data_IF_392709728086
#
_entry.id   IF_392709728086
#
_cell.length_a   1.000
_cell.length_b   1.000
_cell.length_c   1.000
_cell.angle_alpha   90.00
_cell.angle_beta   90.00
_cell.angle_gamma   90.00
#
_symmetry.space_group_name_H-M   'P 1'
#
loop_
_entity.id
_entity.type
_entity.pdbx_description
1 polymer ?
#
# COMPACT_ATOMS: atom_id res chain seq x y z
N UNK A 1 2.83 10.47 -5.17
CA UNK A 1 3.37 9.77 -6.14
C UNK A 1 3.97 10.45 -7.61
N UNK A 2 5.48 10.69 -6.83
CA UNK A 2 5.97 11.46 -7.57
C UNK A 2 6.31 11.69 -9.11
N UNK A 3 6.28 10.90 -10.07
CA UNK A 3 6.05 10.42 -11.00
C UNK A 3 4.53 10.69 -11.90
N UNK A 4 3.63 10.74 -11.24
CA UNK A 4 2.31 10.92 -11.60
C UNK A 4 2.14 12.74 -11.71
N UNK A 5 1.40 13.03 -12.76
CA UNK A 5 0.94 14.41 -13.16
C UNK A 5 -0.18 14.19 -12.95
N UNK A 6 -1.08 15.04 -11.80
CA UNK A 6 -2.59 15.04 -11.14
C UNK A 6 -3.54 15.40 -12.48
N UNK A 7 -4.53 14.92 -12.71
CA UNK A 7 -5.38 15.05 -13.89
C UNK A 7 -6.32 15.48 -13.00
N UNK A 8 -7.94 15.64 -13.10
CA UNK A 8 -9.00 16.22 -12.69
C UNK A 8 -9.74 14.58 -12.85
N UNK A 9 -9.54 13.94 -14.07
CA UNK A 9 -10.07 12.69 -13.84
C UNK A 9 -9.47 11.53 -12.56
N UNK A 10 -8.23 11.90 -12.07
CA UNK A 10 -8.11 11.06 -10.83
C UNK A 10 -8.88 11.20 -9.92
N UNK A 11 -9.35 12.62 -9.35
CA UNK A 11 -10.37 13.01 -8.76
C UNK A 11 -11.60 12.37 -8.74
N UNK A 12 -11.90 12.01 -9.67
CA UNK A 12 -12.93 11.38 -9.95
C UNK A 12 -12.92 9.59 -10.33
N UNK A 13 -13.42 9.17 -8.49
CA UNK A 13 -13.27 7.92 -8.66
C UNK A 13 -14.13 6.78 -9.95
N UNK A 14 -15.04 7.38 -10.25
CA UNK A 14 -15.40 6.73 -11.45
C UNK A 14 -14.99 6.71 -12.89
N UNK A 15 -14.03 7.67 -13.03
CA UNK A 15 -12.82 8.01 -14.58
C UNK A 15 -12.18 5.96 -14.60
N UNK A 16 -12.23 5.91 -16.00
CA UNK A 16 -10.89 4.82 -15.95
C UNK A 16 -9.69 4.89 -15.50
N UNK A 17 -9.01 6.05 -15.83
CA UNK A 17 -7.53 6.44 -15.02
C UNK A 17 -7.80 6.14 -13.61
N UNK A 18 -8.40 6.92 -12.96
CA UNK A 18 -8.92 6.49 -11.26
C UNK A 18 -9.10 4.88 -11.08
N UNK A 19 -9.65 4.66 -11.77
CA UNK A 19 -10.01 2.67 -11.63
C UNK A 19 -8.83 2.18 -11.47
N UNK A 20 -8.14 2.63 -12.88
CA UNK A 20 -7.03 1.30 -13.32
C UNK A 20 -5.99 1.59 -12.27
N UNK A 21 -5.04 2.79 -11.83
CA UNK A 21 -4.37 3.37 -10.63
C UNK A 21 -4.87 2.53 -9.46
N UNK A 22 -5.96 2.54 -9.17
CA UNK A 22 -6.30 2.49 -7.65
C UNK A 22 -6.24 1.16 -8.04
N UNK A 23 -6.90 -0.29 -8.96
CA UNK A 23 -7.00 -1.82 -9.23
C UNK A 23 -5.14 -1.80 -8.96
N UNK A 24 -4.74 -0.82 -9.93
CA UNK A 24 -3.09 -1.38 -10.07
C UNK A 24 -2.28 -1.13 -8.69
N UNK A 25 -2.73 -0.21 -7.75
CA UNK A 25 -1.92 -0.15 -6.43
C UNK A 25 -2.59 -1.19 -5.42
N UNK A 26 -3.94 -1.51 -6.02
CA UNK A 26 -4.38 -2.29 -4.67
C UNK A 26 -3.66 -3.33 -4.92
N UNK A 27 -3.58 -3.90 -6.68
CA UNK A 27 -3.02 -5.25 -6.85
C UNK A 27 -1.32 -5.49 -5.76
N UNK A 28 -0.76 -4.26 -6.17
CA UNK A 28 0.51 -4.55 -5.28
C UNK A 28 0.91 -4.44 -4.16
N UNK A 29 -0.50 -3.47 -4.07
CA UNK A 29 -0.29 -3.88 -1.94
C UNK A 29 -0.88 -4.66 -1.35
N UNK A 30 -1.46 -5.31 -2.32
CA UNK A 30 -2.33 -6.67 -1.92
C UNK A 30 -0.70 -8.12 -2.67
N UNK A 31 -0.44 -7.67 -3.01
CA UNK A 31 1.31 -8.82 -3.48
C UNK A 31 1.97 -8.73 -2.38
N UNK A 32 2.42 -7.06 -2.05
CA UNK A 32 3.35 -7.15 -0.55
C UNK A 32 2.64 -7.65 0.78
N UNK A 33 1.50 -7.76 1.04
CA UNK A 33 1.15 -8.10 2.21
C UNK A 33 1.06 -9.35 2.43
N UNK A 34 0.48 -10.11 1.18
CA UNK A 34 0.21 -11.70 1.15
C UNK A 34 1.63 -12.20 1.36
N UNK A 35 2.45 -11.60 0.38
CA UNK A 35 3.79 -12.43 0.31
C UNK A 35 4.40 -12.30 1.88
N UNK A 36 4.23 -11.27 2.45
CA UNK A 36 5.09 -11.20 3.87
C UNK A 36 5.35 -12.14 4.89
N UNK A 37 6.29 -12.36 5.21
CA UNK A 37 6.12 -14.24 6.29
C UNK A 37 5.47 -13.84 7.41
N UNK A 38 5.64 -12.69 7.76
CA UNK A 38 5.11 -12.22 9.05
C UNK A 38 3.45 -11.55 8.96
N UNK A 39 3.22 -10.80 8.62
CA UNK A 39 1.85 -10.35 7.85
C UNK A 39 0.83 -11.18 7.01
N UNK A 40 1.01 -11.90 6.21
CA UNK A 40 0.58 -12.43 5.29
C UNK A 40 -0.94 -13.55 5.63
N UNK A 41 -0.90 -13.95 6.52
CA UNK A 41 -1.65 -15.19 7.27
C UNK A 41 -2.93 -14.08 7.60
N UNK A 42 -2.62 -12.86 8.25
CA UNK A 42 -3.53 -11.87 8.59
C UNK A 42 -3.96 -10.93 7.83
N UNK A 43 -3.61 -10.73 6.47
CA UNK A 43 -3.95 -9.77 5.35
C UNK A 43 -4.88 -10.29 4.94
N UNK A 44 -6.11 -8.86 4.92
CA UNK A 44 -7.44 -9.10 4.45
C UNK A 44 -7.61 -8.61 2.85
N UNK A 45 -7.56 -7.72 3.03
CA UNK A 45 -7.56 -6.68 1.88
C UNK A 45 -6.83 -5.24 1.92
N UNK A 46 -6.57 -4.72 1.04
CA UNK A 46 -6.03 -3.81 0.42
C UNK A 46 -7.05 -2.69 -0.09
N UNK A 47 -7.78 -1.69 -0.20
CA UNK A 47 -8.28 -0.97 -1.09
C UNK A 47 -7.64 0.73 -1.12
N UNK A 48 -8.01 1.06 -2.40
CA UNK A 48 -7.70 2.44 -2.77
C UNK A 48 -9.16 3.48 -2.85
N UNK A 49 -8.81 4.07 -1.67
CA UNK A 49 -9.86 5.02 -1.15
C UNK A 49 -9.77 6.58 -2.54
N UNK A 50 -9.26 6.98 -2.95
CA UNK A 50 -9.11 8.26 -3.30
C UNK A 50 -7.99 9.09 -3.69
N UNK A 51 -7.87 9.54 -4.75
CA UNK A 51 -6.45 10.29 -5.04
C UNK A 51 -6.69 11.84 -5.07
N UNK A 52 -6.02 12.61 -4.25
CA UNK A 52 -5.90 13.95 -3.81
C UNK A 52 -4.94 14.79 -4.26
N UNK A 53 -5.09 15.89 -4.63
CA UNK A 53 -4.24 16.67 -5.43
C UNK A 53 -2.95 17.37 -4.67
N UNK A 54 -2.25 17.12 -5.40
CA UNK A 54 -0.83 17.23 -4.46
C UNK A 54 0.73 17.24 -5.74
N UNK A 55 1.05 15.79 -4.79
CA UNK A 55 1.90 15.32 -5.77
C UNK A 55 1.88 14.10 -5.78
N UNK A 56 -0.02 13.79 -6.14
CA UNK A 56 -0.79 12.81 -6.23
C UNK A 56 -0.91 11.65 -5.40
N UNK A 57 -1.45 12.19 -4.39
CA UNK A 57 -1.57 11.58 -2.96
C UNK A 57 -2.57 10.17 -3.03
N UNK A 58 -2.16 8.99 -2.89
CA UNK A 58 -3.22 7.86 -2.53
C UNK A 58 -3.63 7.72 -1.31
N UNK A 59 -4.83 7.88 -0.95
CA UNK A 59 -5.55 7.24 0.50
C UNK A 59 -6.04 5.87 0.15
N UNK A 60 -5.46 5.34 1.53
CA UNK A 60 -5.38 3.78 1.00
C UNK A 60 -5.42 2.97 2.95
N UNK A 61 -6.50 2.02 2.69
CA UNK A 61 -7.05 1.40 3.80
C UNK A 61 -6.78 -0.26 3.82
N UNK A 62 -5.59 -0.49 4.63
CA UNK A 62 -4.65 -1.53 4.86
C UNK A 62 -5.90 -2.82 5.75
N UNK A 63 -6.79 -4.02 5.57
CA UNK A 63 -7.53 -4.78 6.86
C UNK A 63 -6.60 -6.04 6.81
N UNK A 64 -6.35 -5.86 8.37
CA UNK A 64 -5.95 -7.44 8.55
C UNK A 64 -6.92 -7.97 9.98
N UNK A 65 -7.19 -9.28 10.04
CA UNK A 65 -7.59 -9.99 10.52
C UNK A 65 -6.71 -10.79 10.87
N UNK A 66 -7.37 -10.89 12.77
CA UNK A 66 -6.39 -12.21 13.60
C UNK A 66 -7.11 -13.00 14.09
N UNK A 67 -6.91 -14.29 14.23
CA UNK A 67 -8.03 -15.10 14.82
C UNK A 67 -7.84 -14.99 16.47
N UNK A 68 -9.42 -15.11 16.69
CA UNK A 68 -9.45 -15.12 18.30
C UNK A 68 -8.77 -15.87 19.50
N UNK A 69 -8.12 -17.21 18.91
CA UNK A 69 -6.89 -17.42 20.20
C UNK A 69 -5.23 -16.90 19.86
N UNK A 70 -5.40 -15.79 19.21
CA UNK A 70 -3.87 -15.14 19.11
C UNK A 70 -4.39 -13.38 19.61
N UNK A 71 -5.38 -13.58 19.34
CA UNK A 71 -5.85 -11.70 19.59
C UNK A 71 -5.18 -11.24 21.20
N UNK A 72 -4.71 -11.70 22.39
CA UNK A 72 -4.40 -11.17 23.17
C UNK A 72 -3.52 -11.26 23.65
N UNK A 73 -1.81 -11.73 23.07
CA UNK A 73 -0.85 -11.66 22.77
C UNK A 73 -0.16 -11.21 21.98
N UNK A 74 -0.76 -11.28 20.66
CA UNK A 74 0.20 -10.95 19.00
C UNK A 74 -0.33 -9.59 18.85
N UNK A 75 -1.38 -9.26 19.21
CA UNK A 75 -2.05 -7.99 18.50
C UNK A 75 -0.91 -6.76 18.38
N UNK A 76 -0.56 -6.57 19.30
CA UNK A 76 0.41 -5.41 19.09
C UNK A 76 1.48 -5.50 19.53
N UNK A 77 2.04 -6.63 18.87
CA UNK A 77 3.50 -6.95 18.17
C UNK A 77 3.41 -7.80 16.72
N UNK A 78 2.78 -8.30 16.69
CA UNK A 78 2.56 -8.72 15.31
C UNK A 78 1.72 -7.57 14.27
N UNK A 79 0.93 -7.00 14.50
CA UNK A 79 0.40 -6.63 13.80
C UNK A 79 0.29 -5.11 14.15
N UNK A 80 0.82 -4.79 14.60
CA UNK A 80 1.59 -3.28 15.04
C UNK A 80 1.39 -2.44 14.14
N UNK A 81 1.27 -1.37 14.14
CA UNK A 81 0.98 -0.29 12.49
C UNK A 81 2.78 0.08 12.66
N UNK A 82 3.65 0.15 13.47
CA UNK A 82 5.13 -0.44 13.39
C UNK A 82 5.51 -1.15 12.37
N UNK A 83 5.42 -2.61 12.42
CA UNK A 83 5.29 -4.02 12.01
C UNK A 83 4.75 -3.64 10.45
N UNK A 84 3.49 -3.45 10.09
CA UNK A 84 3.07 -2.87 8.92
C UNK A 84 3.59 -1.72 8.31
N UNK A 85 4.43 -0.35 8.77
CA UNK A 85 5.12 0.45 8.05
C UNK A 85 6.14 -0.10 8.07
N UNK A 86 6.81 -0.85 8.83
CA UNK A 86 8.18 -1.46 8.27
C UNK A 86 8.67 -2.69 7.36
N UNK A 87 7.24 -3.45 7.31
CA UNK A 87 7.36 -4.34 5.97
C UNK A 87 7.29 -3.73 4.91
N UNK A 88 5.99 -2.43 4.76
CA UNK A 88 5.80 -1.68 3.31
C UNK A 88 7.43 -0.51 2.81
N UNK A 89 7.63 -0.31 4.32
CA UNK A 89 9.09 0.55 4.19
C UNK A 89 10.13 -0.32 3.17
N UNK A 90 10.09 -1.67 3.52
CA UNK A 90 11.62 -2.44 3.37
C UNK A 90 11.08 -3.06 2.04
N UNK A 91 9.45 -3.08 1.25
CA UNK A 91 9.48 -3.67 0.22
C UNK A 91 9.83 -2.31 -0.63
N UNK A 92 9.59 -1.12 -0.47
CA UNK A 92 10.32 0.50 -1.65
C UNK A 92 10.97 -0.11 -1.36
N UNK A 93 12.29 -0.54 -0.43
CA UNK A 93 13.65 -0.39 -0.63
C UNK A 93 13.99 -1.47 -1.63
N UNK A 94 13.39 -2.66 -0.74
CA UNK A 94 14.43 -3.89 -1.77
C UNK A 94 13.42 -4.05 -3.39
N UNK A 95 12.67 -3.06 -4.03
CA UNK A 95 12.32 -2.83 -4.84
C UNK A 95 13.33 -1.21 -5.65
N UNK A 96 14.38 -0.78 -5.29
CA UNK A 96 15.13 0.30 -5.40
C UNK A 96 16.16 -0.76 -6.54
N UNK A 97 16.20 -1.91 -6.91
CA UNK A 97 17.29 -2.38 -7.35
C UNK A 97 16.89 -3.06 -9.06
N UNK A 98 17.21 -2.10 -9.72
CA UNK A 98 16.62 -2.05 -11.05
C UNK A 98 16.51 -3.23 -11.66
N UNK A 99 15.14 -4.05 -11.42
CA UNK A 99 14.96 -4.85 -12.85
C UNK A 99 15.05 -4.81 -14.36
N UNK A 100 16.16 -5.41 -14.78
CA UNK A 100 16.96 -5.54 -15.82
C UNK A 100 15.64 -5.42 -16.93
N UNK A 101 14.69 -5.69 -16.79
CA UNK A 101 13.51 -5.66 -17.76
C UNK A 101 12.65 -4.32 -18.50
N UNK A 102 12.89 -3.01 -17.63
CA UNK A 102 12.25 -1.93 -17.80
C UNK A 102 11.00 -1.30 -18.17
N UNK A 103 10.63 -2.04 -17.11
CA UNK A 103 8.89 -2.27 -16.59
C UNK A 103 8.91 -1.74 -15.35
N UNK A 104 7.84 -0.24 -15.60
CA UNK A 104 7.70 0.59 -14.61
C UNK A 104 7.37 -0.16 -13.03
N UNK A 105 7.92 -0.70 -12.23
CA UNK A 105 7.70 -1.04 -10.26
C UNK A 105 6.83 -0.02 -9.90
N UNK A 106 6.50 -0.25 -8.79
CA UNK A 106 5.76 0.41 -7.73
C UNK A 106 6.33 1.49 -6.95
N UNK A 107 7.68 1.68 -6.79
CA UNK A 107 8.75 2.22 -6.06
C UNK A 107 9.26 3.33 -7.03
N UNK A 108 9.09 3.13 -8.42
CA UNK A 108 9.08 4.59 -9.71
C UNK A 108 7.61 5.02 -9.39
N UNK A 109 6.49 5.27 -8.34
CA UNK A 109 5.42 5.64 -7.91
C UNK A 109 5.31 6.52 -6.77
N UNK A 110 6.19 5.30 -6.05
CA UNK A 110 5.75 5.90 -4.26
C UNK A 110 7.37 6.17 -3.62
N UNK A 111 7.30 7.28 -3.45
CA UNK A 111 8.25 7.61 -2.43
C UNK A 111 8.43 7.80 -1.08
N UNK A 112 9.43 6.40 -0.91
CA UNK A 112 9.23 5.76 1.06
C UNK A 112 9.02 6.99 2.15
N UNK A 113 9.71 7.84 1.98
CA UNK A 113 9.26 9.16 2.49
C UNK A 113 7.97 10.00 2.92
N UNK A 114 7.27 9.68 1.65
CA UNK A 114 5.83 10.40 1.92
C UNK A 114 4.98 8.88 2.67
N UNK A 115 5.08 8.59 2.41
CA UNK A 115 4.06 7.07 3.36
C UNK A 115 4.27 7.62 4.79
N UNK A 116 2.79 7.78 5.11
CA UNK A 116 2.13 7.72 6.48
C UNK A 116 1.44 6.62 6.41
N UNK A 117 0.99 6.56 8.00
CA UNK A 117 -0.37 5.24 8.39
C UNK A 117 -0.65 5.89 9.74
N UNK A 118 -1.82 5.62 9.89
CA UNK A 118 -2.57 6.02 10.81
C UNK A 118 -3.66 4.54 11.35
N UNK A 119 -3.98 4.16 12.39
CA UNK A 119 -5.04 3.14 12.82
C UNK A 119 -5.80 3.75 13.28
N UNK A 120 -6.87 3.43 12.18
CA UNK A 120 -8.17 3.42 12.66
C UNK A 120 -9.27 3.25 13.86
N UNK A 121 -9.39 4.13 14.80
CA UNK A 121 -9.92 4.03 15.98
C UNK A 121 -11.66 3.65 15.93
#
# INVERSE_FOLDING_TARGET
LPNLVFTEKLSTRSSDESQTLAAHLQEKLAGLYRSSPALGRYFSEAEISAFRNGSVIADYQLTFVMPEEQQDQLRNVTLSREMVYNVFRQFLYDQEQPDESGQMTLDDYIDPISLNMCLRH
#
